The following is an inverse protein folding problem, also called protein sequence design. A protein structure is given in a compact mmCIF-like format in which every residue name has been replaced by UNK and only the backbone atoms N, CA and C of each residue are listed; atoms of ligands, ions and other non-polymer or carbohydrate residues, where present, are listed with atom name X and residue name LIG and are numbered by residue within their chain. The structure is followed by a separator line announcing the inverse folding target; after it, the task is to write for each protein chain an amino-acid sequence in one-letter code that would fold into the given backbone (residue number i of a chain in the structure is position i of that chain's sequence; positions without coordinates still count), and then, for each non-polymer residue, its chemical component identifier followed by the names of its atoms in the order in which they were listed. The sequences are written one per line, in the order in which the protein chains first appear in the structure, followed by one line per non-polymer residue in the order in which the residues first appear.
data_IF_175121210101
#
_entry.id   IF_175121210101
#
_cell.length_a   1.000
_cell.length_b   1.000
_cell.length_c   1.000
_cell.angle_alpha   90.00
_cell.angle_beta   90.00
_cell.angle_gamma   90.00
#
_symmetry.space_group_name_H-M   'P 1'
#
loop_
_entity.id
_entity.type
_entity.pdbx_description
1 polymer ?
#
# COMPACT_ATOMS: atom_id res chain seq x y z
N UNK A 1 -10.08 0.60 -48.51
CA UNK A 1 -11.19 1.58 -48.92
C UNK A 1 -11.54 2.64 -48.09
N UNK A 2 -12.35 3.68 -48.24
CA UNK A 2 -11.90 4.84 -47.77
C UNK A 2 -12.54 5.06 -46.80
N UNK A 3 -12.02 6.16 -45.57
CA UNK A 3 -13.29 6.52 -44.30
C UNK A 3 -13.53 7.61 -44.97
N UNK A 4 -15.22 7.41 -45.25
CA UNK A 4 -15.96 8.78 -45.56
C UNK A 4 -16.54 9.19 -44.71
N UNK A 5 -16.00 9.82 -43.66
CA UNK A 5 -16.91 10.28 -42.24
C UNK A 5 -17.70 11.30 -42.84
N UNK A 6 -18.76 10.69 -42.14
CA UNK A 6 -20.38 11.74 -42.60
C UNK A 6 -20.04 13.33 -42.48
N UNK A 7 -20.39 13.54 -43.31
CA UNK A 7 -20.32 15.47 -43.16
C UNK A 7 -21.16 16.04 -42.93
N UNK A 8 -21.31 16.82 -42.04
CA UNK A 8 -22.05 17.06 -41.13
C UNK A 8 -23.56 18.18 -42.24
N UNK A 9 -24.56 17.93 -41.79
CA UNK A 9 -25.73 18.58 -42.74
C UNK A 9 -26.06 19.74 -42.12
N UNK A 10 -26.02 19.65 -40.70
CA UNK A 10 -26.15 20.94 -40.10
C UNK A 10 -24.87 21.36 -38.60
N UNK A 11 -25.24 22.39 -38.28
CA UNK A 11 -24.12 23.03 -37.73
C UNK A 11 -24.10 22.64 -35.92
N UNK A 12 -23.04 21.74 -36.07
CA UNK A 12 -22.24 21.44 -35.09
C UNK A 12 -23.34 21.89 -33.42
N UNK A 13 -23.17 23.15 -33.08
CA UNK A 13 -23.35 24.12 -31.96
C UNK A 13 -24.65 24.85 -31.69
N UNK A 14 -25.11 25.05 -32.65
CA UNK A 14 -26.78 25.86 -33.32
C UNK A 14 -27.80 24.64 -33.63
N UNK A 15 -27.05 23.47 -34.43
CA UNK A 15 -28.10 23.00 -35.83
C UNK A 15 -28.76 23.40 -36.34
N UNK A 16 -28.38 24.81 -36.23
CA UNK A 16 -28.86 25.40 -38.50
C UNK A 16 -28.58 24.66 -39.76
N UNK A 17 -29.22 24.26 -40.71
CA UNK A 17 -28.41 23.94 -41.99
C UNK A 17 -27.38 24.24 -42.53
N UNK A 18 -26.57 24.06 -42.73
CA UNK A 18 -25.46 24.63 -43.78
C UNK A 18 -25.36 24.66 -45.38
N UNK A 19 -24.95 25.15 -45.48
CA UNK A 19 -25.55 25.46 -47.06
C UNK A 19 -23.95 24.38 -47.25
N UNK A 20 -24.32 23.20 -48.18
CA UNK A 20 -23.04 22.69 -49.05
C UNK A 20 -22.18 23.60 -49.87
N UNK A 21 -21.23 23.41 -49.63
CA UNK A 21 -20.37 23.96 -50.72
C UNK A 21 -19.46 23.10 -51.65
N UNK A 22 -20.12 22.63 -52.56
CA UNK A 22 -19.72 21.91 -53.93
C UNK A 22 -18.27 22.23 -54.88
N UNK A 23 -17.14 22.39 -54.19
CA UNK A 23 -15.94 22.34 -54.31
C UNK A 23 -14.57 21.77 -53.33
N UNK A 24 -13.92 21.58 -54.23
CA UNK A 24 -12.35 20.71 -53.39
C UNK A 24 -11.72 21.63 -52.09
N UNK A 25 -12.87 21.73 -51.06
CA UNK A 25 -12.21 21.82 -49.60
C UNK A 25 -13.06 21.22 -48.41
N UNK A 26 -12.63 21.33 -48.07
CA UNK A 26 -13.07 20.64 -46.36
C UNK A 26 -14.24 21.19 -46.18
N UNK A 27 -15.48 20.11 -45.65
CA UNK A 27 -16.74 20.53 -45.56
C UNK A 27 -16.75 21.56 -44.14
N UNK A 28 -17.51 22.28 -44.28
CA UNK A 28 -17.83 23.35 -43.00
C UNK A 28 -18.76 22.62 -41.55
N UNK A 29 -18.34 22.79 -40.82
CA UNK A 29 -18.85 21.97 -39.60
C UNK A 29 -19.75 23.11 -39.19
N UNK A 30 -19.47 24.18 -39.42
CA UNK A 30 -20.18 25.32 -38.18
C UNK A 30 -20.64 26.80 -39.61
N UNK A 31 -21.47 27.16 -39.48
CA UNK A 31 -22.49 28.15 -39.56
C UNK A 31 -20.81 29.45 -39.83
N UNK A 32 -20.59 29.79 -38.50
CA UNK A 32 -19.93 31.29 -38.56
C UNK A 32 -18.82 30.78 -38.03
N UNK A 33 -17.80 31.46 -37.62
CA UNK A 33 -16.47 31.89 -36.50
C UNK A 33 -17.10 32.25 -35.14
N UNK A 34 -18.12 32.44 -35.03
CA UNK A 34 -18.99 32.42 -33.53
C UNK A 34 -19.37 31.66 -33.07
N UNK A 35 -20.41 30.74 -33.89
CA UNK A 35 -20.46 29.30 -33.55
C UNK A 35 -19.57 28.04 -33.45
N UNK A 36 -18.52 28.63 -33.97
CA UNK A 36 -17.52 27.75 -33.99
C UNK A 36 -16.77 28.22 -32.64
N UNK A 37 -16.46 29.45 -32.28
CA UNK A 37 -15.53 29.80 -31.25
C UNK A 37 -16.67 29.68 -29.75
N UNK A 38 -17.80 29.46 -29.90
CA UNK A 38 -18.66 28.89 -28.73
C UNK A 38 -18.74 27.69 -28.45
N UNK A 39 -18.85 26.51 -29.74
CA UNK A 39 -18.20 25.60 -29.44
C UNK A 39 -17.24 24.84 -28.55
N UNK A 40 -16.35 25.96 -28.95
CA UNK A 40 -14.40 25.37 -28.90
C UNK A 40 -14.84 25.90 -27.24
N UNK A 41 -15.48 27.32 -27.16
CA UNK A 41 -15.58 27.45 -25.39
C UNK A 41 -16.68 26.32 -24.77
N UNK A 42 -17.64 26.35 -25.16
CA UNK A 42 -18.20 24.66 -24.86
C UNK A 42 -17.63 23.67 -24.36
N UNK A 43 -16.89 22.79 -25.63
CA UNK A 43 -16.36 22.00 -25.58
C UNK A 43 -14.63 22.24 -24.10
N UNK A 44 -14.18 23.59 -24.06
CA UNK A 44 -13.03 23.84 -23.13
C UNK A 44 -14.16 23.87 -21.60
N UNK A 45 -15.08 24.08 -21.72
CA UNK A 45 -15.99 23.72 -20.25
C UNK A 45 -16.66 22.67 -19.66
N UNK A 46 -17.17 21.60 -21.39
CA UNK A 46 -17.25 20.78 -21.00
C UNK A 46 -16.35 19.51 -20.91
N UNK A 47 -15.36 19.65 -21.55
CA UNK A 47 -14.13 19.12 -21.95
C UNK A 47 -12.93 19.34 -20.45
N UNK A 48 -13.86 20.10 -19.20
CA UNK A 48 -13.40 19.93 -17.95
C UNK A 48 -13.20 18.83 -17.13
N UNK A 49 -14.68 17.77 -17.51
CA UNK A 49 -14.23 16.62 -17.40
C UNK A 49 -13.13 16.27 -18.31
N UNK A 50 -12.01 16.00 -17.21
CA UNK A 50 -10.58 15.28 -17.84
C UNK A 50 -11.25 13.67 -18.37
N UNK A 51 -10.76 13.59 -19.89
CA UNK A 51 -10.13 12.34 -20.59
C UNK A 51 -9.95 11.02 -19.67
N UNK A 52 -10.31 10.17 -19.67
CA UNK A 52 -9.23 9.50 -18.82
C UNK A 52 -8.14 9.00 -19.67
N UNK A 53 -7.10 9.82 -19.29
CA UNK A 53 -5.57 10.26 -19.91
C UNK A 53 -5.14 9.77 -18.83
N UNK A 54 -4.42 8.56 -19.14
CA UNK A 54 -2.77 8.30 -18.27
C UNK A 54 -2.78 8.36 -17.05
N UNK A 55 -3.21 7.00 -16.54
CA UNK A 55 -2.88 7.21 -15.23
C UNK A 55 -1.89 7.16 -15.19
N UNK A 56 -1.15 8.46 -14.65
CA UNK A 56 0.68 8.50 -14.40
C UNK A 56 0.49 8.10 -12.74
N UNK A 57 1.43 7.10 -12.47
CA UNK A 57 1.95 7.21 -10.88
C UNK A 57 1.51 8.18 -10.04
N UNK A 58 0.70 8.01 -9.00
CA UNK A 58 0.48 8.81 -8.04
C UNK A 58 1.89 8.97 -7.24
N UNK A 59 1.62 10.26 -6.75
CA UNK A 59 2.97 10.05 -5.74
C UNK A 59 2.77 9.48 -4.41
N UNK A 60 1.83 8.50 -4.13
CA UNK A 60 1.67 7.81 -3.76
C UNK A 60 2.15 6.10 -3.76
N UNK A 61 1.93 5.85 -5.30
CA UNK A 61 2.75 4.62 -5.85
C UNK A 61 4.01 4.96 -5.82
N UNK A 62 4.89 6.15 -5.98
CA UNK A 62 6.18 6.02 -6.33
C UNK A 62 6.57 6.30 -4.63
N UNK A 63 5.92 6.74 -3.71
CA UNK A 63 6.35 6.89 -2.20
C UNK A 63 6.40 5.32 -2.06
N UNK A 64 6.13 4.22 -2.51
CA UNK A 64 5.77 2.88 -2.31
C UNK A 64 7.49 2.19 -2.74
N UNK A 65 6.57 2.33 -4.23
CA UNK A 65 8.51 1.71 -4.78
C UNK A 65 9.99 2.73 -3.90
N UNK A 66 9.67 3.84 -3.53
CA UNK A 66 10.74 4.54 -3.12
C UNK A 66 11.05 3.54 -1.82
N UNK A 67 9.68 3.39 -0.64
CA UNK A 67 9.98 2.65 0.28
C UNK A 67 10.85 1.20 -0.06
N UNK A 68 10.33 0.49 -0.67
CA UNK A 68 10.90 -1.17 -1.75
C UNK A 68 12.34 -0.64 -1.52
N UNK A 69 12.66 0.38 -2.40
CA UNK A 69 14.15 0.91 -2.86
C UNK A 69 15.07 0.92 -1.79
N UNK A 70 14.62 1.48 -0.38
CA UNK A 70 15.43 2.27 0.85
C UNK A 70 15.28 0.90 1.54
N UNK A 71 14.26 -0.13 1.70
CA UNK A 71 14.24 -1.51 2.26
C UNK A 71 15.47 -2.33 1.40
N UNK A 72 15.24 -2.23 -0.17
CA UNK A 72 16.58 -3.15 -0.41
C UNK A 72 18.39 -2.44 -0.47
N UNK A 73 18.53 -1.01 0.22
CA UNK A 73 19.38 -0.94 0.23
C UNK A 73 20.08 -1.65 1.86
N UNK A 74 19.15 -1.58 2.48
CA UNK A 74 19.62 -2.12 3.76
C UNK A 74 19.58 -3.66 3.75
N UNK A 75 18.95 -4.33 2.82
CA UNK A 75 19.09 -6.12 2.09
C UNK A 75 20.53 -6.17 2.38
N UNK A 76 21.01 -5.17 1.32
CA UNK A 76 22.36 -5.29 0.89
C UNK A 76 23.25 -4.88 1.74
N UNK A 77 23.39 -3.96 2.46
CA UNK A 77 24.35 -3.39 3.35
C UNK A 77 24.31 -4.54 4.82
N UNK A 78 23.26 -5.36 4.89
CA UNK A 78 23.07 -6.60 5.74
C UNK A 78 23.74 -7.75 5.02
N UNK A 79 23.56 -7.79 4.19
CA UNK A 79 24.35 -8.59 3.03
C UNK A 79 25.77 -8.85 2.61
N UNK A 80 26.46 -7.54 2.93
CA UNK A 80 27.52 -7.34 2.78
C UNK A 80 28.00 -7.13 1.60
N UNK A 81 27.05 -6.79 0.39
CA UNK A 81 27.39 -6.83 -1.02
C UNK A 81 27.93 -5.47 -1.39
N UNK A 82 28.81 -5.89 -2.62
CA UNK A 82 30.06 -4.75 -3.02
C UNK A 82 29.75 -3.37 -3.30
N UNK A 83 30.64 -2.48 -2.95
CA UNK A 83 30.54 -0.99 -2.97
C UNK A 83 29.45 -0.74 -4.25
N UNK A 84 29.94 -1.26 -5.68
CA UNK A 84 29.13 -0.79 -6.52
C UNK A 84 27.54 -1.28 -7.13
N UNK A 85 26.99 -2.59 -6.18
CA UNK A 85 25.92 -2.78 -5.68
C UNK A 85 25.24 -1.59 -5.09
N UNK A 86 26.02 -1.20 -3.83
CA UNK A 86 25.32 0.11 -2.90
C UNK A 86 25.34 1.40 -3.78
N UNK A 87 26.10 1.18 -4.34
CA UNK A 87 25.66 2.84 -4.98
C UNK A 87 25.33 2.93 -6.24
N UNK A 88 24.97 1.61 -7.16
CA UNK A 88 23.52 1.51 -7.96
C UNK A 88 22.29 1.97 -7.73
N UNK A 89 22.06 1.23 -6.03
CA UNK A 89 20.98 1.03 -5.55
C UNK A 89 21.01 2.66 -4.74
N UNK A 90 21.65 3.32 -4.67
CA UNK A 90 22.02 4.88 -4.35
C UNK A 90 21.49 5.64 -5.09
N UNK A 91 21.55 5.25 -6.49
CA UNK A 91 21.41 6.16 -7.46
C UNK A 91 20.17 6.25 -7.79
N UNK A 92 19.54 4.73 -7.95
CA UNK A 92 18.13 4.16 -7.66
C UNK A 92 16.76 4.99 -7.15
N UNK A 93 17.37 4.77 -5.36
CA UNK A 93 16.70 5.82 -4.72
C UNK A 93 16.65 7.18 -4.84
N UNK A 94 17.92 7.73 -5.47
CA UNK A 94 17.74 9.16 -5.61
C UNK A 94 16.77 9.42 -7.36
N UNK A 95 16.97 8.96 -7.71
CA UNK A 95 15.83 8.49 -9.64
C UNK A 95 14.50 8.92 -9.02
N UNK A 96 14.14 7.83 -7.71
CA UNK A 96 12.80 7.72 -7.61
C UNK A 96 12.60 8.98 -6.55
N UNK A 97 13.26 9.33 -6.20
CA UNK A 97 12.90 10.70 -5.22
C UNK A 97 12.42 11.87 -6.35
N UNK A 98 13.28 12.03 -7.16
CA UNK A 98 13.53 12.93 -8.28
C UNK A 98 11.50 12.75 -8.89
N UNK A 99 11.18 11.15 -9.14
CA UNK A 99 9.95 11.16 -9.48
C UNK A 99 8.49 11.30 -8.92
N UNK A 100 8.97 11.09 -6.60
CA UNK A 100 7.82 11.27 -6.29
C UNK A 100 7.93 13.12 -6.24
N UNK A 101 8.86 13.80 -6.27
CA UNK A 101 8.91 15.30 -6.42
C UNK A 101 8.12 15.77 -7.45
N UNK A 102 8.15 14.72 -8.49
CA UNK A 102 7.66 15.29 -10.16
C UNK A 102 6.20 14.49 -9.67
N UNK A 103 5.37 13.79 -9.43
CA UNK A 103 4.51 13.08 -9.28
C UNK A 103 3.75 13.99 -8.00
N UNK A 104 4.06 14.43 -6.81
CA UNK A 104 3.47 14.99 -5.86
C UNK A 104 3.39 16.80 -6.55
N UNK A 105 4.10 17.45 -6.89
CA UNK A 105 3.66 18.68 -7.85
C UNK A 105 2.70 18.02 -8.89
N UNK A 106 2.54 17.43 -9.34
CA UNK A 106 1.52 17.09 -10.91
C UNK A 106 0.24 16.70 -9.82
N UNK A 107 0.37 16.08 -8.87
CA UNK A 107 -1.02 15.68 -7.60
C UNK A 107 -1.45 16.58 -7.18
N UNK A 108 -0.51 17.34 -7.06
CA UNK A 108 -1.19 19.21 -6.11
C UNK A 108 -1.63 19.88 -7.41
N UNK A 109 -1.02 19.94 -8.64
CA UNK A 109 -1.47 20.60 -9.69
C UNK A 109 -2.89 20.39 -10.21
N UNK A 110 -2.83 18.89 -9.86
CA UNK A 110 -4.57 18.13 -10.47
C UNK A 110 -5.61 18.52 -9.62
N UNK A 111 -5.40 19.06 -8.08
CA UNK A 111 -6.18 19.47 -6.90
C UNK A 111 -6.02 20.90 -7.06
N UNK A 112 -5.90 21.94 -8.29
CA UNK A 112 -6.01 23.20 -8.28
C UNK A 112 -4.68 24.17 -7.57
N UNK A 113 -3.69 23.50 -7.15
CA UNK A 113 -2.85 24.47 -6.36
C UNK A 113 -2.21 25.30 -7.27
N UNK A 114 -1.76 26.58 -7.23
CA UNK A 114 -1.14 27.63 -7.92
C UNK A 114 0.54 27.29 -7.58
N UNK A 115 1.47 27.47 -9.18
CA UNK A 115 2.42 27.19 -9.17
C UNK A 115 3.03 28.17 -7.81
N UNK A 116 2.50 29.27 -7.43
CA UNK A 116 3.57 30.27 -6.74
C UNK A 116 3.06 29.40 -5.37
N UNK A 117 2.30 28.58 -4.74
CA UNK A 117 2.05 27.97 -3.99
C UNK A 117 3.32 26.59 -3.64
N UNK A 118 3.21 26.08 -4.76
CA UNK A 118 4.44 24.66 -5.14
C UNK A 118 6.10 25.42 -4.98
N UNK A 119 5.95 26.85 -5.66
CA UNK A 119 7.41 27.18 -5.35
C UNK A 119 7.47 27.51 -4.07
N UNK A 120 6.99 27.77 -3.52
CA UNK A 120 7.08 28.16 -1.89
C UNK A 120 7.14 26.92 -1.27
N UNK A 121 6.51 25.36 -1.55
CA UNK A 121 6.67 24.60 -0.67
C UNK A 121 7.68 23.58 -1.31
N UNK A 122 8.59 24.37 -2.59
CA UNK A 122 9.64 23.77 -2.64
C UNK A 122 11.18 24.88 -2.67
N UNK A 123 10.76 25.61 -1.78
CA UNK A 123 11.90 26.67 -1.75
C UNK A 123 12.97 27.33 -2.87
N UNK A 124 12.04 27.44 -4.15
CA UNK A 124 12.02 27.38 -5.43
C UNK A 124 11.56 28.48 -6.17
N UNK A 125 12.45 29.48 -7.16
CA UNK A 125 11.61 30.23 -8.22
C UNK A 125 10.50 29.55 -8.95
N UNK A 126 9.22 29.95 -8.73
CA UNK A 126 8.33 29.74 -10.02
C UNK A 126 8.73 29.08 -11.21
N UNK A 127 10.01 30.29 -11.73
CA UNK A 127 10.44 29.62 -13.36
C UNK A 127 11.30 28.31 -13.22
N UNK A 128 11.68 28.31 -12.40
CA UNK A 128 12.65 26.72 -11.58
C UNK A 128 12.11 25.38 -11.62
N UNK A 129 10.97 25.65 -10.53
CA UNK A 129 9.47 24.45 -10.66
C UNK A 129 8.55 24.44 -11.94
N UNK A 130 8.12 25.36 -12.59
CA UNK A 130 7.84 24.92 -14.10
C UNK A 130 8.74 24.91 -14.92
N UNK A 131 10.03 25.02 -14.76
CA UNK A 131 10.48 24.32 -16.15
C UNK A 131 11.29 22.54 -15.38
N UNK A 132 11.44 22.34 -14.30
CA UNK A 132 11.85 21.29 -13.54
C UNK A 132 10.41 19.98 -13.70
N UNK A 133 9.16 20.59 -13.14
CA UNK A 133 7.66 20.22 -13.30
C UNK A 133 6.83 20.44 -14.30
N UNK A 134 6.89 20.89 -15.39
CA UNK A 134 6.54 21.33 -16.26
C UNK A 134 5.60 19.83 -16.86
N UNK A 135 4.18 20.13 -17.38
CA UNK A 135 3.51 18.89 -17.72
C UNK A 135 4.51 18.12 -18.28
N UNK A 136 5.09 19.03 -19.74
CA UNK A 136 5.86 17.59 -20.30
C UNK A 136 6.93 17.27 -19.73
N UNK A 137 7.77 17.93 -18.87
CA UNK A 137 8.74 17.53 -18.07
C UNK A 137 8.43 15.89 -17.22
N UNK A 138 7.14 16.39 -16.54
CA UNK A 138 6.76 15.30 -15.61
C UNK A 138 6.25 14.52 -16.85
N UNK A 139 5.62 14.09 -17.40
CA UNK A 139 5.09 13.09 -19.01
C UNK A 139 6.64 12.68 -18.96
N UNK A 140 7.42 13.23 -19.39
CA UNK A 140 8.53 12.52 -20.04
C UNK A 140 9.52 12.04 -18.99
N UNK A 141 9.63 12.41 -17.37
CA UNK A 141 10.70 11.48 -16.27
C UNK A 141 9.47 10.29 -16.46
N UNK A 142 8.09 10.56 -16.40
CA UNK A 142 7.38 9.17 -15.88
C UNK A 142 7.19 8.24 -16.75
N UNK A 143 7.27 8.51 -18.01
CA UNK A 143 7.64 7.49 -19.60
C UNK A 143 9.03 6.81 -19.37
N UNK A 144 10.20 7.62 -18.95
CA UNK A 144 10.95 6.84 -18.78
C UNK A 144 11.28 6.11 -18.04
N UNK A 145 10.76 6.20 -16.99
CA UNK A 145 10.15 5.28 -15.22
C UNK A 145 10.01 4.33 -15.99
N UNK A 146 8.50 4.35 -16.30
CA UNK A 146 7.91 3.23 -17.11
C UNK A 146 8.66 2.56 -18.22
N UNK A 147 9.66 2.93 -18.91
CA UNK A 147 10.89 1.89 -20.02
C UNK A 147 11.73 1.23 -19.63
N UNK A 148 12.61 2.01 -18.14
CA UNK A 148 13.47 1.67 -17.03
C UNK A 148 13.03 0.03 -16.30
N UNK A 149 11.90 0.42 -16.12
CA UNK A 149 11.02 -0.91 -15.53
C UNK A 149 10.61 -2.04 -16.31
N UNK A 150 10.50 -1.88 -17.52
CA UNK A 150 9.94 -2.51 -18.63
C UNK A 150 11.08 -3.01 -19.24
N UNK A 151 12.07 -2.42 -19.39
CA UNK A 151 13.67 -3.11 -19.58
C UNK A 151 14.30 -3.81 -18.15
N UNK A 152 13.88 -4.31 -17.06
CA UNK A 152 14.15 -5.16 -16.36
C UNK A 152 13.55 -6.25 -17.08
N UNK A 153 14.93 -7.42 -16.57
CA UNK A 153 14.42 -8.99 -17.54
C UNK A 153 13.45 -9.44 -15.92
N UNK A 154 12.01 -10.01 -16.09
CA UNK A 154 11.70 -11.01 -14.86
C UNK A 154 10.62 -10.28 -14.44
N UNK A 155 9.44 -9.23 -14.96
CA UNK A 155 8.01 -9.56 -14.43
C UNK A 155 6.67 -9.06 -15.13
N UNK A 156 6.30 -9.94 -16.45
CA UNK A 156 4.91 -9.44 -16.63
C UNK A 156 3.81 -10.60 -15.95
N UNK A 157 2.61 -10.01 -15.30
CA UNK A 157 2.13 -11.06 -15.36
C UNK A 157 0.86 -11.21 -16.50
N UNK A 158 0.48 -12.90 -16.91
CA UNK A 158 -0.53 -12.69 -18.30
C UNK A 158 -1.54 -12.53 -17.30
N UNK A 159 -2.36 -11.85 -18.51
CA UNK A 159 -3.92 -11.34 -17.95
C UNK A 159 -4.70 -12.39 -18.03
N UNK A 160 -5.82 -12.47 -16.97
CA UNK A 160 -6.44 -13.97 -16.64
C UNK A 160 -7.34 -13.59 -17.55
N UNK A 161 -7.70 -15.07 -18.50
CA UNK A 161 -9.07 -15.08 -19.05
C UNK A 161 -10.13 -15.13 -18.38
N UNK A 162 -11.21 -14.29 -19.05
CA UNK A 162 -12.19 -14.04 -18.46
C UNK A 162 -13.63 -15.50 -18.83
N UNK A 163 -14.05 -16.27 -17.76
CA UNK A 163 -15.64 -16.36 -17.70
C UNK A 163 -16.08 -16.88 -16.34
N UNK A 164 -17.68 -17.52 -15.94
CA UNK A 164 -18.35 -16.60 -15.49
C UNK A 164 -19.17 -17.17 -13.92
N UNK A 165 -19.26 -16.10 -13.17
CA UNK A 165 -20.27 -16.13 -11.88
C UNK A 165 -20.71 -17.85 -11.17
N UNK A 166 -21.24 -17.65 -9.94
CA UNK A 166 -21.80 -17.25 -9.09
C UNK A 166 -22.01 -17.30 -7.92
N UNK A 167 -22.37 -16.08 -7.22
CA UNK A 167 -22.80 -15.58 -5.43
C UNK A 167 -21.36 -16.06 -4.67
N UNK A 168 -20.90 -14.52 -3.97
CA UNK A 168 -21.29 -14.44 -2.57
C UNK A 168 -20.51 -12.94 -2.75
N UNK A 169 -20.89 -12.05 -3.05
CA UNK A 169 -20.02 -10.86 -2.87
C UNK A 169 -19.85 -10.07 -1.64
N UNK A 170 -18.86 -9.60 -1.24
CA UNK A 170 -18.14 -8.97 -0.73
C UNK A 170 -17.21 -8.36 -1.05
N UNK A 171 -17.43 -7.21 -2.08
CA UNK A 171 -15.97 -6.87 -2.62
C UNK A 171 -15.52 -5.94 -1.77
N UNK A 172 -14.35 -6.21 -0.97
CA UNK A 172 -13.77 -4.73 -0.48
C UNK A 172 -12.52 -4.54 -1.31
N UNK A 173 -12.48 -3.38 -1.68
CA UNK A 173 -11.43 -2.66 -2.23
C UNK A 173 -9.88 -3.27 -2.58
N UNK A 174 -9.19 -3.27 -3.07
CA UNK A 174 -7.88 -4.10 -3.26
C UNK A 174 -6.96 -2.83 -3.93
N UNK A 175 -5.49 -2.78 -3.81
CA UNK A 175 -5.17 -3.36 -2.56
C UNK A 175 -3.98 -2.56 -2.10
N UNK A 176 -4.00 -3.22 -0.99
CA UNK A 176 -3.02 -3.04 -0.11
C UNK A 176 -1.57 -3.66 -0.61
N UNK A 177 -0.39 -3.62 -0.09
CA UNK A 177 0.91 -3.97 -0.29
C UNK A 177 0.69 -5.80 -0.74
N UNK A 178 0.17 -5.91 -1.80
CA UNK A 178 -0.24 -7.48 -2.45
C UNK A 178 0.78 -8.19 -1.55
N UNK A 179 2.34 -8.37 -1.35
CA UNK A 179 3.12 -9.07 -0.82
C UNK A 179 2.45 -9.66 0.81
N UNK A 180 2.71 -8.31 1.54
CA UNK A 180 2.19 -8.49 3.05
C UNK A 180 1.21 -9.37 3.00
N UNK A 181 0.21 -8.63 2.52
CA UNK A 181 -1.20 -9.53 2.71
C UNK A 181 -1.55 -10.79 2.56
N UNK A 182 -0.36 -11.68 1.29
CA UNK A 182 -0.19 -12.58 0.76
C UNK A 182 0.63 -13.39 2.02
N UNK A 183 1.38 -12.86 2.97
CA UNK A 183 2.29 -13.27 3.64
C UNK A 183 1.62 -13.17 4.90
N UNK A 184 0.63 -12.61 5.22
CA UNK A 184 -0.46 -12.51 6.62
C UNK A 184 -0.99 -13.73 6.27
N UNK A 185 -1.66 -13.86 5.14
CA UNK A 185 -2.75 -14.83 4.71
C UNK A 185 -1.98 -16.45 4.59
N UNK A 186 -0.71 -16.27 4.40
CA UNK A 186 -0.04 -17.96 4.45
C UNK A 186 0.01 -18.06 5.96
N UNK A 187 0.78 -17.50 6.83
CA UNK A 187 1.23 -16.92 8.13
C UNK A 187 -0.29 -17.14 8.88
N UNK A 188 -2.04 -17.21 8.85
CA UNK A 188 -2.86 -17.81 9.60
C UNK A 188 -2.86 -19.03 9.09
N UNK A 189 -2.65 -19.44 7.54
CA UNK A 189 -3.07 -20.60 6.90
C UNK A 189 -2.05 -21.52 7.90
N UNK A 190 -0.73 -21.51 7.85
CA UNK A 190 0.13 -22.08 8.91
C UNK A 190 -0.18 -22.63 10.32
N UNK A 191 -0.64 -21.21 10.76
CA UNK A 191 -1.17 -21.33 12.09
C UNK A 191 -2.26 -22.15 12.26
N UNK A 192 -3.47 -21.66 11.61
CA UNK A 192 -4.76 -22.87 11.65
C UNK A 192 -3.63 -24.16 11.41
N UNK A 193 -3.20 -24.44 10.11
CA UNK A 193 -2.78 -26.13 9.86
C UNK A 193 -2.02 -26.96 10.93
N UNK A 194 -1.08 -25.81 11.96
CA UNK A 194 -0.55 -26.11 13.02
C UNK A 194 -1.77 -26.46 14.18
N UNK A 195 -1.89 -25.65 15.01
CA UNK A 195 -3.12 -25.61 15.58
C UNK A 195 -4.20 -27.01 15.14
N UNK A 196 -4.70 -27.11 13.90
CA UNK A 196 -5.55 -28.68 13.47
C UNK A 196 -4.57 -29.79 13.31
N UNK A 197 -3.43 -29.93 13.48
CA UNK A 197 -2.70 -30.89 13.72
C UNK A 197 -2.12 -31.16 15.06
N UNK A 198 -2.71 -30.69 16.04
CA UNK A 198 -2.26 -30.81 17.45
C UNK A 198 -3.78 -31.31 18.24
N UNK A 199 -5.09 -31.25 17.09
CA UNK A 199 -6.25 -31.48 17.34
C UNK A 199 -6.29 -33.09 17.13
N UNK A 200 -6.95 -33.73 18.28
CA UNK A 200 -7.17 -35.01 17.62
C UNK A 200 -8.65 -35.33 16.05
N UNK A 201 -9.12 -34.10 16.12
CA UNK A 201 -10.81 -33.44 15.43
C UNK A 201 -9.97 -33.75 14.30
N UNK A 202 -10.54 -34.86 13.08
CA UNK A 202 -10.79 -34.91 11.96
C UNK A 202 -11.43 -33.62 10.97
N UNK A 203 -10.93 -32.90 9.94
CA UNK A 203 -11.54 -31.74 9.27
C UNK A 203 -13.21 -32.04 8.95
N UNK A 204 -13.74 -33.08 9.04
CA UNK A 204 -15.33 -33.40 9.05
C UNK A 204 -15.56 -32.78 9.87
N UNK A 205 -15.15 -33.46 11.57
CA UNK A 205 -16.03 -33.07 12.67
C UNK A 205 -15.34 -31.56 12.60
N UNK A 206 -15.05 -31.02 12.38
CA UNK A 206 -14.64 -29.29 12.51
C UNK A 206 -15.20 -28.58 11.72
N UNK A 207 -15.53 -28.93 10.24
CA UNK A 207 -16.57 -28.67 9.93
C UNK A 207 -18.11 -28.45 10.47
N UNK A 208 -18.50 -29.94 10.97
CA UNK A 208 -19.86 -29.85 11.50
C UNK A 208 -19.41 -29.06 13.05
N UNK A 209 -18.71 -29.03 13.85
CA UNK A 209 -18.42 -28.28 14.97
C UNK A 209 -18.83 -26.84 14.22
N UNK A 210 -18.03 -26.61 13.36
CA UNK A 210 -18.24 -24.64 13.01
C UNK A 210 -18.72 -24.28 12.14
N UNK A 211 -19.86 -25.19 11.93
CA UNK A 211 -20.85 -24.67 10.32
C UNK A 211 -20.28 -24.57 9.14
N UNK A 212 -19.18 -25.08 8.75
CA UNK A 212 -17.93 -24.57 7.59
C UNK A 212 -18.63 -25.66 6.60
N UNK A 213 -18.33 -25.82 5.54
CA UNK A 213 -17.89 -26.74 4.43
C UNK A 213 -16.98 -27.81 4.67
N UNK A 214 -16.65 -28.78 4.53
CA UNK A 214 -15.07 -29.82 5.28
C UNK A 214 -14.50 -29.19 3.79
N UNK A 215 -14.92 -28.89 2.20
CA UNK A 215 -13.88 -28.23 1.42
C UNK A 215 -13.55 -26.94 1.38
N UNK A 216 -14.44 -26.10 2.54
CA UNK A 216 -14.27 -24.83 2.87
C UNK A 216 -12.94 -24.34 3.68
N UNK A 217 -13.32 -25.28 5.16
CA UNK A 217 -11.77 -26.03 5.52
C UNK A 217 -10.79 -26.62 5.35
N UNK A 218 -10.70 -27.17 4.18
CA UNK A 218 -9.50 -27.97 3.65
C UNK A 218 -8.61 -26.52 3.18
N UNK A 219 -9.27 -25.44 2.39
CA UNK A 219 -8.71 -24.53 1.47
C UNK A 219 -8.15 -23.16 2.66
N UNK A 220 -8.72 -23.09 3.53
CA UNK A 220 -8.04 -22.27 4.64
C UNK A 220 -6.95 -22.88 4.96
N UNK A 221 -6.90 -23.97 5.60
CA UNK A 221 -5.61 -24.91 5.93
C UNK A 221 -4.96 -24.97 4.84
N UNK A 222 -4.87 -25.33 3.22
CA UNK A 222 -4.16 -25.15 2.64
C UNK A 222 -3.80 -23.86 1.79
N UNK A 223 -4.15 -22.78 2.71
CA UNK A 223 -4.10 -21.24 2.17
C UNK A 223 -3.88 -20.94 0.99
N UNK A 224 -5.23 -21.78 0.28
CA UNK A 224 -5.79 -21.04 -1.16
C UNK A 224 -6.87 -19.88 -0.72
N UNK A 225 -7.44 -20.02 0.38
CA UNK A 225 -8.96 -19.09 0.58
C UNK A 225 -8.35 -18.14 1.72
N UNK A 226 -8.42 -16.82 1.79
CA UNK A 226 -8.75 -16.30 2.99
C UNK A 226 -9.77 -16.45 3.35
N UNK A 227 -10.13 -16.60 4.70
CA UNK A 227 -11.35 -16.55 5.28
C UNK A 227 -11.59 -15.09 5.96
N UNK A 228 -12.71 -15.50 6.59
CA UNK A 228 -14.02 -14.62 7.19
C UNK A 228 -12.96 -14.64 8.59
N UNK A 229 -13.25 -13.05 9.08
CA UNK A 229 -12.77 -13.25 10.98
C UNK A 229 -13.71 -14.10 11.21
N UNK A 230 -15.03 -14.22 11.09
CA UNK A 230 -15.65 -15.12 12.16
C UNK A 230 -15.23 -16.81 11.69
N UNK A 231 -14.87 -16.93 10.32
CA UNK A 231 -14.41 -18.16 10.15
C UNK A 231 -13.12 -18.79 11.26
N UNK A 232 -12.07 -18.00 10.99
CA UNK A 232 -11.28 -17.74 11.54
C UNK A 232 -11.52 -17.85 13.62
N UNK A 233 -12.60 -17.14 13.55
CA UNK A 233 -12.76 -17.36 15.29
C UNK A 233 -13.15 -18.83 15.51
N UNK A 234 -13.88 -18.78 14.62
CA UNK A 234 -14.45 -20.43 15.16
C UNK A 234 -13.30 -21.36 15.22
N UNK A 235 -12.66 -21.22 13.99
CA UNK A 235 -11.49 -22.40 14.04
C UNK A 235 -10.64 -22.37 15.00
N UNK A 236 -10.20 -21.02 15.47
CA UNK A 236 -9.29 -20.86 16.59
C UNK A 236 -9.87 -21.63 18.16
N UNK A 237 -11.23 -21.32 18.62
CA UNK A 237 -11.69 -21.60 19.33
C UNK A 237 -12.26 -23.41 19.44
N UNK A 238 -12.17 -23.69 18.37
CA UNK A 238 -12.54 -24.95 18.49
C UNK A 238 -11.32 -25.89 17.95
N UNK A 239 -10.23 -25.30 17.95
CA UNK A 239 -8.61 -25.92 17.90
C UNK A 239 -8.02 -25.49 19.30
N UNK A 240 -8.79 -24.93 20.49
CA UNK A 240 -8.30 -24.54 21.65
C UNK A 240 -7.24 -23.25 21.81
N UNK A 241 -7.46 -22.55 20.62
CA UNK A 241 -6.64 -21.20 20.50
C UNK A 241 -7.53 -19.89 20.82
N UNK A 242 -6.60 -19.15 21.21
CA UNK A 242 -7.17 -17.36 21.27
C UNK A 242 -7.31 -16.87 20.13
N UNK A 243 -8.40 -17.15 19.58
CA UNK A 243 -8.44 -15.67 18.52
C UNK A 243 -7.63 -15.17 18.63
N UNK A 244 -7.81 -13.90 19.51
CA UNK A 244 -7.15 -12.72 19.51
C UNK A 244 -5.71 -12.63 19.28
N UNK A 245 -4.82 -14.30 18.89
CA UNK A 245 -3.61 -14.01 18.57
C UNK A 245 -3.32 -14.14 16.82
N UNK A 246 -5.14 -14.38 16.50
CA UNK A 246 -4.71 -14.74 14.78
C UNK A 246 -5.20 -13.56 14.43
N UNK A 247 -6.04 -12.15 15.39
CA UNK A 247 -6.80 -11.21 14.72
C UNK A 247 -5.68 -10.16 14.01
N UNK A 248 -4.38 -9.91 14.17
CA UNK A 248 -3.66 -8.88 14.03
C UNK A 248 -3.14 -9.31 12.64
N UNK A 249 -2.63 -10.95 12.88
CA UNK A 249 -2.04 -11.09 11.08
C UNK A 249 -3.80 -11.41 10.32
N UNK A 250 -4.77 -11.55 10.56
CA UNK A 250 -5.87 -11.38 9.79
C UNK A 250 -6.18 -10.37 9.17
N UNK A 251 -6.11 -8.60 10.31
CA UNK A 251 -5.93 -7.90 9.27
C UNK A 251 -5.37 -7.38 8.29
N UNK A 252 -3.66 -7.93 8.86
CA UNK A 252 -2.45 -7.73 8.00
C UNK A 252 -3.13 -8.45 6.27
N UNK A 253 -3.68 -9.88 6.64
CA UNK A 253 -4.02 -10.38 5.41
C UNK A 253 -5.32 -9.69 4.40
N UNK A 254 -5.99 -9.20 5.22
CA UNK A 254 -7.07 -8.25 4.50
C UNK A 254 -6.92 -7.37 3.52
N UNK A 255 -5.46 -6.42 4.50
CA UNK A 255 -5.61 -5.42 4.03
C UNK A 255 -5.88 -4.27 4.84
N UNK A 256 -6.50 -4.37 6.12
CA UNK A 256 -7.30 -3.75 6.69
C UNK A 256 -6.03 -2.37 7.70
N UNK A 257 -6.55 -1.14 7.62
CA UNK A 257 -5.39 -0.57 8.07
C UNK A 257 -5.64 -0.69 9.89
N UNK A 258 -4.59 -0.79 10.23
CA UNK A 258 -4.28 -0.47 11.64
C UNK A 258 -5.35 0.86 11.68
N UNK A 259 -5.66 1.16 13.11
CA UNK A 259 -5.96 2.09 13.82
C UNK A 259 -4.92 2.97 14.35
N UNK A 260 -5.58 4.63 13.95
CA UNK A 260 -4.60 5.44 14.13
C UNK A 260 -4.45 5.73 15.54
N UNK A 261 -3.67 5.38 16.05
CA UNK A 261 -3.17 5.87 18.05
C UNK A 261 -3.81 4.90 18.75
N UNK A 262 -3.85 3.51 18.67
CA UNK A 262 -5.16 3.25 19.49
C UNK A 262 -4.36 3.33 21.44
N UNK A 263 -4.93 3.05 21.94
CA UNK A 263 -5.09 3.27 23.38
C UNK A 263 -3.61 1.75 23.51
N UNK A 264 -3.00 2.94 24.86
CA UNK A 264 -1.62 1.75 25.29
C UNK A 264 -1.96 0.22 25.26
N UNK A 265 -3.14 0.07 26.06
CA UNK A 265 -3.18 -1.43 26.44
C UNK A 265 -4.16 -2.23 25.30
N UNK A 266 -4.53 -1.39 24.37
CA UNK A 266 -5.10 -2.06 22.95
C UNK A 266 -3.64 -2.44 21.98
N UNK A 267 -3.10 -1.50 22.05
CA UNK A 267 -2.15 -1.21 21.19
C UNK A 267 -0.92 -2.70 21.75
N UNK A 268 -0.47 -2.66 22.81
CA UNK A 268 0.13 -3.88 23.71
C UNK A 268 -0.69 -4.80 23.54
N UNK A 269 -1.70 -5.57 23.36
CA UNK A 269 -2.61 -6.20 23.26
C UNK A 269 -2.46 -7.00 21.36
N UNK A 270 -2.39 -5.71 21.08
CA UNK A 270 -2.17 -6.40 19.49
C UNK A 270 -0.66 -6.30 19.17
N UNK A 271 0.17 -6.18 19.71
CA UNK A 271 1.21 -6.37 19.46
C UNK A 271 1.79 -7.66 20.26
N UNK A 272 1.50 -7.92 21.45
CA UNK A 272 1.36 -9.50 21.73
C UNK A 272 0.86 -10.55 20.86
N UNK A 273 -0.47 -10.25 20.95
CA UNK A 273 -1.51 -11.16 19.58
C UNK A 273 -0.70 -11.30 18.61
N UNK A 274 0.16 -10.54 17.78
CA UNK A 274 0.84 -10.78 16.52
C UNK A 274 2.10 -11.39 16.78
N UNK A 275 2.67 -11.04 18.19
CA UNK A 275 3.80 -12.26 18.17
C UNK A 275 3.19 -13.44 18.59
N UNK A 276 2.48 -13.64 19.28
CA UNK A 276 2.16 -15.20 19.61
C UNK A 276 1.55 -15.78 18.10
N UNK A 277 0.58 -15.35 17.50
CA UNK A 277 0.24 -15.30 16.31
C UNK A 277 1.55 -16.17 14.71
N UNK A 278 2.67 -14.78 14.74
CA UNK A 278 3.39 -15.47 14.18
C UNK A 278 4.44 -16.55 14.96
N UNK A 279 4.17 -17.23 16.12
CA UNK A 279 4.72 -17.91 17.47
C UNK A 279 4.40 -19.07 16.47
N UNK A 280 2.70 -19.39 16.87
CA UNK A 280 1.43 -20.36 16.12
C UNK A 280 1.86 -20.78 14.71
N UNK A 281 2.51 -19.71 14.13
CA UNK A 281 2.68 -20.02 12.31
C UNK A 281 4.41 -20.53 11.94
N UNK A 282 5.24 -20.32 13.20
CA UNK A 282 6.44 -20.90 13.16
C UNK A 282 5.74 -22.20 13.73
N UNK A 283 5.13 -23.09 14.02
CA UNK A 283 4.86 -24.16 14.63
C UNK A 283 5.31 -24.35 16.33
N UNK A 284 5.21 -23.80 16.83
CA UNK A 284 5.68 -23.26 18.17
C UNK A 284 7.01 -24.09 18.60
N UNK A 285 7.90 -23.54 18.09
CA UNK A 285 9.75 -23.87 18.27
C UNK A 285 9.75 -23.70 19.83
N UNK A 286 10.57 -24.66 20.48
CA UNK A 286 10.77 -24.67 21.83
C UNK A 286 12.16 -23.69 22.17
N UNK A 287 11.50 -22.95 23.25
CA UNK A 287 11.92 -21.60 23.53
C UNK A 287 13.83 -21.65 23.27
N UNK A 288 14.31 -22.88 23.54
CA UNK A 288 15.35 -23.47 23.65
C UNK A 288 16.30 -23.15 22.10
N UNK A 289 15.57 -23.45 21.24
CA UNK A 289 15.89 -23.28 19.68
C UNK A 289 15.50 -21.76 19.31
N UNK A 290 14.69 -21.43 19.83
CA UNK A 290 14.67 -19.85 19.61
C UNK A 290 16.16 -18.93 20.16
N UNK A 291 16.28 -19.26 21.42
CA UNK A 291 17.23 -19.29 21.94
C UNK A 291 18.67 -18.99 21.51
N UNK A 292 18.75 -19.97 20.44
CA UNK A 292 19.99 -20.14 19.78
C UNK A 292 19.71 -19.63 18.38
N UNK A 293 18.55 -19.68 17.71
CA UNK A 293 18.26 -19.03 16.50
C UNK A 293 18.60 -17.50 17.02
N UNK A 294 18.37 -16.89 17.70
CA UNK A 294 18.70 -15.75 18.35
C UNK A 294 20.26 -15.66 18.71
N UNK A 295 21.43 -16.24 18.73
CA UNK A 295 22.72 -16.07 19.24
C UNK A 295 22.51 -15.75 20.08
N UNK A 296 21.73 -16.03 21.00
CA UNK A 296 21.70 -15.88 22.16
C UNK A 296 21.48 -14.56 22.60
N UNK A 297 21.02 -13.71 22.12
CA UNK A 297 20.63 -12.12 22.45
C UNK A 297 19.10 -12.22 23.17
N UNK A 298 18.50 -13.74 22.92
CA UNK A 298 17.35 -13.86 23.56
C UNK A 298 17.57 -14.75 24.68
N UNK A 299 17.33 -14.30 25.98
CA UNK A 299 16.95 -15.60 26.72
C UNK A 299 15.43 -16.09 27.27
N UNK A 300 15.17 -17.27 27.48
CA UNK A 300 13.91 -18.51 27.54
C UNK A 300 13.28 -17.11 28.40
N UNK A 301 13.48 -16.80 29.12
CA UNK A 301 12.21 -16.03 30.46
C UNK A 301 12.28 -14.48 29.36
N UNK A 302 12.73 -14.28 28.93
CA UNK A 302 12.56 -13.07 27.93
C UNK A 302 11.99 -13.78 26.91
N UNK A 303 11.73 -14.58 25.73
CA UNK A 303 10.66 -15.31 25.00
C UNK A 303 9.42 -15.73 25.45
N UNK A 304 9.40 -15.88 26.80
CA UNK A 304 8.39 -16.34 27.59
C UNK A 304 7.42 -15.24 28.28
N UNK A 305 8.33 -14.29 28.69
CA UNK A 305 7.30 -12.94 29.38
C UNK A 305 6.67 -12.02 27.70
N UNK A 306 7.48 -12.02 26.70
CA UNK A 306 7.45 -11.63 25.76
C UNK A 306 5.94 -12.27 24.86
N UNK A 307 5.52 -13.74 24.82
CA UNK A 307 4.89 -14.20 24.45
C UNK A 307 3.55 -14.32 25.33
N UNK A 308 4.08 -14.41 26.57
CA UNK A 308 2.65 -14.41 27.19
C UNK A 308 2.36 -13.07 27.48
N UNK A 309 2.58 -12.06 26.54
CA UNK A 309 2.65 -10.64 27.05
C UNK A 309 2.65 -9.94 28.66
N UNK A 310 3.56 -10.44 28.97
CA UNK A 310 3.55 -10.08 30.64
C UNK A 310 4.39 -8.73 30.27
N UNK A 311 5.36 -8.82 29.29
CA UNK A 311 6.42 -7.82 29.09
C UNK A 311 6.42 -6.79 27.44
N UNK A 312 6.43 -5.90 27.47
CA UNK A 312 6.37 -4.92 26.10
C UNK A 312 7.90 -5.20 25.48
N UNK A 313 8.20 -5.90 24.64
CA UNK A 313 9.53 -5.82 24.40
C UNK A 313 10.30 -4.75 23.28
N UNK A 314 11.32 -4.43 23.73
CA UNK A 314 11.88 -3.34 22.54
C UNK A 314 12.39 -3.51 21.23
N UNK A 315 12.81 -2.49 20.15
CA UNK A 315 12.50 -3.24 18.75
C UNK A 315 13.28 -4.29 18.68
N UNK A 316 14.52 -4.24 19.56
CA UNK A 316 15.70 -4.92 18.92
C UNK A 316 15.42 -6.34 19.57
N UNK A 317 14.96 -6.77 20.83
CA UNK A 317 14.02 -7.91 21.34
C UNK A 317 12.71 -8.34 20.25
N UNK A 318 12.42 -7.39 19.38
CA UNK A 318 10.82 -7.77 18.95
C UNK A 318 11.70 -8.25 17.59
N UNK A 319 12.17 -7.17 16.86
CA UNK A 319 13.24 -7.83 15.34
C UNK A 319 14.03 -9.21 15.77
N UNK A 320 14.72 -9.43 16.88
CA UNK A 320 15.89 -10.60 17.16
C UNK A 320 14.46 -11.39 17.17
N UNK A 321 13.20 -11.65 17.58
CA UNK A 321 12.39 -12.71 17.92
C UNK A 321 12.06 -13.16 16.83
N UNK A 322 11.21 -11.88 15.80
CA UNK A 322 10.37 -12.56 14.53
C UNK A 322 11.99 -13.16 13.52
N UNK A 323 12.92 -12.63 13.69
CA UNK A 323 14.05 -13.29 12.93
C UNK A 323 14.63 -14.82 13.28
N UNK A 324 14.50 -14.98 14.27
CA UNK A 324 14.44 -16.60 15.04
C UNK A 324 13.16 -17.14 14.95
N UNK A 325 11.90 -16.90 14.46
CA UNK A 325 10.71 -17.55 14.24
C UNK A 325 10.98 -17.39 12.19
N UNK A 326 11.80 -16.87 11.96
CA UNK A 326 11.75 -16.70 10.36
C UNK A 326 10.65 -16.01 9.91
N UNK A 327 10.43 -14.84 10.77
CA UNK A 327 9.28 -13.91 10.18
C UNK A 327 10.30 -12.66 9.94
N UNK A 328 9.96 -11.92 8.63
CA UNK A 328 10.68 -10.39 8.84
C UNK A 328 10.09 -9.40 9.50
N UNK A 329 10.90 -8.99 10.15
CA UNK A 329 10.45 -7.80 11.19
C UNK A 329 10.16 -6.91 10.79
N UNK A 330 10.24 -6.46 9.35
CA UNK A 330 9.04 -5.06 9.19
C UNK A 330 7.69 -4.98 8.78
N UNK A 331 7.05 -6.65 8.85
CA UNK A 331 5.63 -6.78 8.98
C UNK A 331 5.38 -6.25 10.27
N UNK A 332 6.06 -6.31 11.33
CA UNK A 332 5.17 -5.60 12.72
C UNK A 332 5.96 -4.66 13.27
N UNK A 333 6.98 -4.08 12.25
CA UNK A 333 7.07 -2.52 13.03
C UNK A 333 6.31 -1.92 13.55
N UNK A 334 5.56 -1.50 12.70
CA UNK A 334 4.05 -0.37 12.84
C UNK A 334 3.15 -0.68 14.27
N UNK A 335 3.33 -1.98 14.13
CA UNK A 335 2.79 -2.57 15.25
C UNK A 335 3.26 -2.40 17.08
N UNK A 336 4.56 -2.57 16.73
CA UNK A 336 5.54 -2.12 17.73
C UNK A 336 5.52 -0.31 18.14
N UNK A 337 5.96 0.22 16.65
CA UNK A 337 5.68 1.73 16.56
C UNK A 337 4.17 2.63 17.45
N UNK A 338 2.91 1.56 17.10
CA UNK A 338 1.87 2.46 17.87
C UNK A 338 1.78 1.84 19.44
N UNK A 339 2.67 0.69 19.89
CA UNK A 339 2.95 0.66 21.57
C UNK A 339 4.00 1.63 21.76
N UNK A 340 5.52 2.02 21.20
CA UNK A 340 6.37 3.10 21.45
C UNK A 340 5.38 4.41 21.51
N UNK A 341 4.77 5.15 20.92
CA UNK A 341 3.78 6.03 20.51
C UNK A 341 2.67 5.89 21.83
N UNK A 342 2.37 5.34 21.60
CA UNK A 342 1.05 5.43 22.92
C UNK A 342 2.01 5.33 24.56
N UNK A 343 3.20 4.84 24.39
CA UNK A 343 4.13 4.86 26.06
C UNK A 343 4.49 6.33 26.28
N UNK A 344 4.84 6.53 24.76
CA UNK A 344 5.83 8.20 24.46
C UNK A 344 4.42 9.24 24.87
N UNK A 345 2.79 8.82 24.37
CA UNK A 345 1.78 9.96 24.80
C UNK A 345 1.47 10.02 26.31
N UNK A 346 1.69 8.52 27.02
CA UNK A 346 1.27 8.57 28.23
C UNK A 346 2.86 9.09 29.27
N UNK A 347 3.60 9.25 29.02
CA UNK A 347 4.77 9.18 29.54
C UNK A 347 5.16 11.14 29.36
N UNK A 348 4.23 11.51 28.36
CA UNK A 348 4.36 13.10 28.64
C UNK A 348 3.25 13.67 28.11
N UNK A 349 3.20 14.57 29.69
CA UNK A 349 2.01 16.03 29.63
C UNK A 349 1.41 16.60 28.20
N UNK A 350 0.05 16.78 28.68
CA UNK A 350 -1.26 16.92 27.37
C UNK A 350 -0.29 16.88 26.41
N UNK A 351 -0.94 16.56 25.04
CA UNK A 351 -0.12 17.56 23.73
C UNK A 351 -0.81 19.14 23.93
N UNK A 352 0.14 19.70 24.01
CA UNK A 352 -0.26 20.99 24.18
C UNK A 352 -0.48 21.53 22.52
N UNK A 353 -1.90 21.98 22.59
CA UNK A 353 -2.64 22.49 20.74
C UNK A 353 -2.27 23.49 21.16
N UNK A 354 -1.73 24.46 21.73
CA UNK A 354 -1.45 25.97 21.71
C UNK A 354 -0.91 26.44 20.67
N UNK A 355 -0.54 27.25 20.26
CA UNK A 355 0.07 28.23 18.84
C UNK A 355 1.28 27.76 19.77
N UNK A 356 2.33 27.64 18.36
CA UNK A 356 3.98 27.28 18.59
C UNK A 356 4.54 28.79 19.43
N UNK A 357 5.41 28.70 20.16
CA UNK A 357 5.52 29.79 21.42
C UNK A 357 6.31 30.83 19.63
N UNK A 358 6.00 32.26 19.53
CA UNK A 358 6.82 32.78 18.77
C UNK A 358 7.81 33.09 18.86
N UNK A 359 8.84 32.73 17.83
CA UNK A 359 9.92 33.43 17.78
C UNK A 359 9.94 34.50 18.23
N UNK A 360 10.81 34.71 19.23
CA UNK A 360 11.51 35.92 20.13
C UNK A 360 12.15 36.85 19.09
N UNK A 361 11.45 37.33 18.82
CA UNK A 361 12.08 38.98 17.87
C UNK A 361 12.66 39.42 19.14
N UNK A 362 14.37 39.52 19.17
CA UNK A 362 14.88 40.51 20.02
C UNK A 362 14.51 41.62 19.37
N UNK A 363 14.06 42.87 20.08
CA UNK A 363 14.36 43.92 19.70
C UNK A 363 15.67 44.51 20.01
N UNK A 364 16.18 45.09 18.99
CA UNK A 364 17.19 46.09 19.39
C UNK A 364 16.95 46.83 20.32
N UNK A 365 18.35 46.59 20.96
CA UNK A 365 18.94 47.58 21.99
C UNK A 365 20.37 47.50 21.90
#
# INVERSE_FOLDING_TARGET
MGNTSPTPTTCLYCRAPLTRTTGPGRPRAYCDRRCQRRAQRRRRREGGVRQPGHHFPTALSIAQDLQAAVTRLLELEHAHEDLAELLAQVRRISAELDHYAAAAVNDARSRGTDWDEVARAACQSRSTVRARWGEAAVERLLRNRAQERSARPGRAPAPPEARPEILAHVEVPAPGDTRTARRAARRIASALSFLHRHTPLPIKDVAEKTGLSPSYVSRILSGERLPTWTAVRLLAETFGADPADLRPLWEAGQGLARPTRPPLREAAARLAGALRGTYLSAGCPPYERIAEASAGLLGIGTIENVLTGRVVPSWETTSALLTALHAPPGDLRGLWEDVDYAFLVRLRIPPYDGPLPDHVVHPDE
#
